data_IF_712909277798
#
_entry.id   IF_712909277798
#
_cell.length_a   1.000
_cell.length_b   1.000
_cell.length_c   1.000
_cell.angle_alpha   90.00
_cell.angle_beta   90.00
_cell.angle_gamma   90.00
#
_symmetry.space_group_name_H-M   'P 1'
#
loop_
_entity.id
_entity.type
_entity.pdbx_description
1 polymer ?
#
# COMPACT_ATOMS: atom_id res chain seq x y z
N UNK A 1 -16.36 24.15 -12.09
CA UNK A 1 -16.21 23.04 -12.98
C UNK A 1 -15.62 21.71 -12.86
N UNK A 2 -14.41 21.85 -12.81
CA UNK A 2 -13.12 21.01 -12.59
C UNK A 2 -13.41 20.49 -11.23
N UNK A 3 -12.83 21.27 -10.06
CA UNK A 3 -13.31 20.64 -9.39
C UNK A 3 -14.49 20.24 -8.71
N UNK A 4 -15.53 20.47 -9.09
CA UNK A 4 -16.67 20.17 -8.80
C UNK A 4 -16.85 18.40 -9.48
N UNK A 5 -16.11 18.67 -10.54
CA UNK A 5 -15.77 16.67 -11.15
C UNK A 5 -15.24 16.24 -10.30
N UNK A 6 -14.09 16.33 -9.99
CA UNK A 6 -13.36 16.09 -9.17
C UNK A 6 -13.62 15.34 -7.61
N UNK A 7 -14.44 16.48 -6.89
CA UNK A 7 -14.87 15.93 -5.76
C UNK A 7 -16.22 14.67 -5.78
N UNK A 8 -16.74 15.03 -7.02
CA UNK A 8 -17.76 13.75 -7.05
C UNK A 8 -16.91 12.52 -7.81
N UNK A 9 -16.08 12.40 -8.74
CA UNK A 9 -15.31 11.54 -8.63
C UNK A 9 -14.48 11.29 -7.45
N UNK A 10 -14.65 11.89 -6.60
CA UNK A 10 -13.55 10.82 -5.31
C UNK A 10 -14.95 10.80 -3.96
N UNK A 11 -15.85 11.29 -4.13
CA UNK A 11 -17.10 10.54 -3.32
C UNK A 11 -17.58 9.43 -3.86
N UNK A 12 -17.74 9.59 -5.49
CA UNK A 12 -17.99 7.39 -6.41
C UNK A 12 -16.87 6.66 -6.07
N UNK A 13 -15.95 7.01 -5.33
CA UNK A 13 -14.40 6.29 -5.54
C UNK A 13 -14.51 5.89 -3.90
N UNK A 14 -14.82 6.57 -2.81
CA UNK A 14 -15.39 6.67 -1.48
C UNK A 14 -16.46 5.66 -1.51
N UNK A 15 -17.55 6.06 -2.14
CA UNK A 15 -19.16 4.85 -2.37
C UNK A 15 -18.35 3.16 -2.76
N UNK A 16 -17.81 3.15 -3.42
CA UNK A 16 -17.36 2.19 -4.19
C UNK A 16 -16.16 1.53 -3.06
N UNK A 17 -15.62 2.04 -2.47
CA UNK A 17 -14.52 1.26 -1.41
C UNK A 17 -15.34 0.30 0.18
N UNK A 18 -16.31 2.24 0.35
CA UNK A 18 -17.26 1.54 1.00
C UNK A 18 -18.07 0.53 1.09
N UNK A 19 -19.01 0.23 -0.34
CA UNK A 19 -19.26 -1.02 -0.56
C UNK A 19 -18.61 -2.11 -0.96
N UNK A 20 -17.56 -2.16 -1.03
CA UNK A 20 -16.18 -3.19 -1.54
C UNK A 20 -15.99 -3.93 -0.07
N UNK A 21 -15.85 -2.98 1.00
CA UNK A 21 -15.70 -3.27 2.23
C UNK A 21 -16.64 -4.13 2.69
N UNK A 22 -17.78 -3.88 2.60
CA UNK A 22 -19.06 -4.07 3.52
C UNK A 22 -19.25 -5.89 2.61
N UNK A 23 -19.33 -5.86 1.12
CA UNK A 23 -19.38 -7.09 0.44
C UNK A 23 -18.18 -8.04 0.91
N UNK A 24 -17.03 -7.85 1.22
CA UNK A 24 -15.76 -8.44 1.98
C UNK A 24 -16.00 -8.62 3.07
N UNK A 25 -16.58 -7.81 4.00
CA UNK A 25 -17.41 -8.38 5.23
C UNK A 25 -17.89 -9.49 5.32
N UNK A 26 -18.71 -9.73 4.29
CA UNK A 26 -19.56 -10.97 4.39
C UNK A 26 -19.14 -11.91 3.56
N UNK A 27 -18.32 -11.89 3.08
CA UNK A 27 -17.62 -12.98 2.04
C UNK A 27 -16.24 -13.66 2.46
N UNK A 28 -15.59 -12.88 1.95
CA UNK A 28 -14.17 -12.69 2.24
C UNK A 28 -13.15 -11.69 2.72
N UNK A 29 -13.19 -11.44 3.42
CA UNK A 29 -12.01 -10.04 3.87
C UNK A 29 -10.79 -10.57 3.72
N UNK A 30 -10.02 -10.29 2.55
CA UNK A 30 -8.91 -10.90 2.54
C UNK A 30 -7.60 -10.73 3.67
N UNK A 31 -7.86 -9.47 4.16
CA UNK A 31 -6.81 -8.69 5.26
C UNK A 31 -8.01 -7.81 5.91
N UNK A 32 -7.73 -8.08 7.61
CA UNK A 32 -8.45 -7.60 8.17
C UNK A 32 -7.34 -6.93 9.72
N UNK A 33 -7.31 -5.53 9.00
CA UNK A 33 -6.27 -5.03 10.35
C UNK A 33 -6.86 -4.15 11.10
N UNK A 34 -8.02 -3.54 11.26
CA UNK A 34 -8.63 -3.14 12.24
C UNK A 34 -8.38 -1.59 11.49
N UNK A 35 -7.72 -1.25 10.29
CA UNK A 35 -8.07 0.20 9.80
C UNK A 35 -8.33 0.07 8.53
N UNK A 36 -9.95 0.68 8.17
CA UNK A 36 -10.76 0.52 7.18
C UNK A 36 -10.13 0.56 6.50
N UNK A 37 -9.53 2.04 5.94
CA UNK A 37 -9.02 2.41 5.02
C UNK A 37 -8.16 1.26 4.34
N UNK A 38 -7.08 1.55 5.04
CA UNK A 38 -6.22 0.60 4.53
C UNK A 38 -6.63 -0.79 3.80
N UNK A 39 -7.24 -1.56 4.95
CA UNK A 39 -7.92 -2.81 4.70
C UNK A 39 -8.48 -2.70 3.01
N UNK A 40 -9.13 -1.65 2.89
CA UNK A 40 -9.76 -0.84 1.68
C UNK A 40 -9.24 -1.28 0.39
N UNK A 41 -7.89 -0.36 0.86
CA UNK A 41 -6.97 0.10 -0.50
C UNK A 41 -6.29 -1.36 -0.51
N UNK A 42 -5.99 -2.18 0.16
CA UNK A 42 -4.91 -3.02 0.36
C UNK A 42 -5.98 -4.20 -0.39
N UNK A 43 -6.76 -4.56 0.25
CA UNK A 43 -7.76 -5.73 -0.43
C UNK A 43 -8.13 -5.27 -2.25
N UNK A 44 -7.94 -4.13 -2.47
CA UNK A 44 -8.82 -3.85 -3.97
C UNK A 44 -6.97 -4.36 -4.72
N UNK A 45 -6.06 -3.83 -4.05
CA UNK A 45 -4.73 -4.54 -4.92
C UNK A 45 -4.59 -5.92 -5.04
N UNK A 46 -5.01 -6.57 -3.81
CA UNK A 46 -4.99 -8.18 -3.49
C UNK A 46 -5.91 -8.46 -4.71
N UNK A 47 -7.05 -8.30 -5.15
CA UNK A 47 -7.72 -8.56 -5.80
C UNK A 47 -7.46 -8.41 -7.76
N UNK A 48 -6.56 -7.53 -7.71
CA UNK A 48 -5.99 -7.28 -8.92
C UNK A 48 -4.82 -8.20 -8.85
N UNK A 49 -3.83 -8.64 -7.88
CA UNK A 49 -3.14 -10.14 -8.23
C UNK A 49 -3.73 -10.70 -8.29
N UNK A 50 -4.90 -11.44 -7.17
CA UNK A 50 -5.67 -12.51 -7.74
C UNK A 50 -6.13 -12.67 -9.36
N UNK A 51 -6.37 -11.65 -9.74
CA UNK A 51 -7.06 -11.71 -11.82
C UNK A 51 -5.41 -12.10 -12.01
N UNK A 52 -4.29 -11.71 -11.37
CA UNK A 52 -3.13 -12.44 -12.13
C UNK A 52 -2.68 -13.52 -11.46
N UNK A 53 -3.56 -13.86 -11.61
CA UNK A 53 -3.01 -15.80 -10.31
C UNK A 53 -1.54 -15.70 -9.57
N UNK A 54 -1.85 -14.65 -8.81
CA UNK A 54 -0.75 -13.86 -7.68
C UNK A 54 -1.48 -14.29 -6.08
N UNK A 55 -0.99 -15.49 -5.38
CA UNK A 55 -1.51 -14.89 -4.13
C UNK A 55 -0.17 -14.61 -2.89
N UNK A 56 -0.29 -13.65 -2.25
CA UNK A 56 0.71 -13.21 -1.29
C UNK A 56 0.66 -14.26 -0.22
N UNK A 57 1.66 -14.08 0.38
CA UNK A 57 2.03 -14.22 1.74
C UNK A 57 2.07 -13.36 2.33
N UNK A 58 1.07 -12.92 3.45
CA UNK A 58 0.42 -11.75 3.98
C UNK A 58 1.02 -12.06 5.62
N UNK A 59 1.83 -10.65 6.34
CA UNK A 59 1.96 -10.54 7.16
C UNK A 59 1.01 -8.92 7.82
N UNK A 60 0.55 -9.13 8.52
CA UNK A 60 -0.28 -7.36 8.53
C UNK A 60 -0.56 -7.63 10.40
N UNK A 61 0.57 -6.51 11.07
CA UNK A 61 -0.19 -6.19 12.46
C UNK A 61 -0.06 -4.72 12.44
N UNK A 62 -0.79 -3.77 12.26
CA UNK A 62 -0.66 -2.49 12.39
C UNK A 62 -1.80 -2.19 13.48
N UNK A 63 -1.64 -1.02 13.87
CA UNK A 63 -2.18 -0.11 15.40
C UNK A 63 -2.57 1.27 14.97
N UNK A 64 -2.55 2.05 15.17
CA UNK A 64 -2.94 3.26 14.40
C UNK A 64 -1.98 4.15 13.21
N UNK A 65 -2.43 4.02 12.20
CA UNK A 65 -1.80 4.80 11.27
C UNK A 65 -2.77 6.35 10.61
N UNK A 66 -3.53 6.88 11.73
CA UNK A 66 -4.04 8.15 11.53
C UNK A 66 -3.55 9.14 11.02
N UNK A 67 -2.21 9.11 11.50
CA UNK A 67 -1.12 10.46 11.45
C UNK A 67 -1.08 10.81 10.03
N UNK A 68 -1.24 9.69 9.13
CA UNK A 68 -1.26 9.44 7.24
C UNK A 68 -2.12 10.07 7.20
N UNK A 69 -2.04 10.82 6.14
CA UNK A 69 -3.37 11.32 5.28
C UNK A 69 -4.25 10.33 4.66
N UNK A 70 -5.89 10.44 4.17
CA UNK A 70 -6.21 9.29 3.59
C UNK A 70 -5.83 9.36 2.63
N UNK A 71 -5.69 10.64 1.43
CA UNK A 71 -4.98 10.63 0.36
C UNK A 71 -3.93 10.05 0.05
N UNK A 72 -3.21 10.28 0.81
CA UNK A 72 -1.69 10.20 0.67
C UNK A 72 -1.55 8.57 0.87
N UNK A 73 -2.37 8.03 2.30
CA UNK A 73 -2.18 6.37 2.36
C UNK A 73 -2.94 5.62 1.36
N UNK A 74 -3.78 6.19 0.13
CA UNK A 74 -4.23 5.96 -1.07
C UNK A 74 -2.89 5.13 -2.14
N UNK A 75 -2.65 6.68 -2.16
CA UNK A 75 -1.11 6.71 -3.28
C UNK A 75 -0.15 6.11 -2.69
N UNK A 76 0.00 5.58 -1.23
CA UNK A 76 1.14 5.15 -1.37
C UNK A 76 0.75 3.91 -1.17
N UNK A 77 -0.39 3.22 -0.92
CA UNK A 77 -0.09 1.79 -1.35
C UNK A 77 -0.51 1.40 -2.76
N UNK A 78 -1.17 2.03 -3.49
CA UNK A 78 -1.32 2.13 -4.96
C UNK A 78 -0.16 2.06 -5.39
N UNK A 79 0.53 2.65 -5.31
CA UNK A 79 1.70 3.14 -6.53
C UNK A 79 3.14 1.92 -5.83
N UNK A 80 2.99 2.04 -4.02
CA UNK A 80 3.72 0.64 -4.16
C UNK A 80 3.51 -0.43 -4.42
N UNK A 81 2.51 -0.88 -4.18
CA UNK A 81 1.80 -2.30 -5.27
C UNK A 81 1.76 -2.23 -6.69
N UNK A 82 1.88 -1.23 -7.34
CA UNK A 82 2.30 -1.01 -9.05
C UNK A 82 3.44 -1.50 -9.02
N UNK A 83 4.61 -0.75 -8.47
CA UNK A 83 5.56 -0.58 -8.47
C UNK A 83 6.05 -2.21 -8.58
N UNK A 84 6.00 -2.61 -7.22
CA UNK A 84 5.97 -4.17 -6.99
C UNK A 84 5.54 -5.05 -8.29
N UNK A 85 4.64 -4.82 -8.67
CA UNK A 85 3.63 -6.04 -9.72
C UNK A 85 4.56 -5.94 -10.99
N UNK A 86 5.21 -4.54 -11.43
CA UNK A 86 5.84 -4.68 -12.54
C UNK A 86 7.18 -4.98 -12.06
N UNK A 87 7.58 -5.34 -11.23
CA UNK A 87 8.64 -6.34 -10.81
C UNK A 87 8.49 -8.17 -10.64
N UNK A 88 7.33 -8.40 -10.67
CA UNK A 88 7.06 -9.69 -10.32
C UNK A 88 7.37 -10.81 -11.82
N UNK A 89 8.27 -11.97 -11.64
CA UNK A 89 7.98 -12.83 -12.63
C UNK A 89 7.64 -13.87 -12.51
N UNK A 90 7.54 -14.52 -11.56
CA UNK A 90 7.46 -15.84 -11.07
C UNK A 90 6.64 -16.05 -9.62
N UNK A 91 5.31 -15.18 -9.80
CA UNK A 91 4.11 -15.27 -9.01
C UNK A 91 4.43 -15.70 -7.23
N UNK A 92 5.88 -15.45 -6.94
CA UNK A 92 5.85 -15.84 -5.45
C UNK A 92 6.26 -13.91 -5.17
N UNK A 93 5.62 -13.79 -3.63
CA UNK A 93 5.59 -12.66 -3.18
C UNK A 93 4.78 -12.53 -1.83
N UNK A 94 5.99 -11.46 -1.12
CA UNK A 94 5.41 -11.78 0.36
C UNK A 94 5.31 -9.85 0.68
N UNK A 95 3.97 -10.00 1.23
CA UNK A 95 3.77 -8.55 1.81
C UNK A 95 3.61 -8.17 2.85
N UNK A 96 4.60 -6.96 3.89
CA UNK A 96 4.62 -6.73 5.27
C UNK A 96 4.39 -5.92 5.61
N UNK A 97 3.13 -5.60 6.27
CA UNK A 97 2.84 -4.27 6.70
C UNK A 97 2.88 -4.44 8.37
N UNK A 98 3.66 -3.58 8.89
CA UNK A 98 3.91 -3.93 10.84
C UNK A 98 4.33 -2.31 10.95
N UNK A 99 3.48 -2.12 11.53
CA UNK A 99 4.01 -0.64 12.86
C UNK A 99 3.81 -1.27 14.40
N UNK A 100 5.15 -1.00 15.04
CA UNK A 100 5.50 -0.56 16.33
C UNK A 100 5.68 0.55 17.10
N UNK A 101 5.60 1.37 18.10
CA UNK A 101 5.68 2.25 18.28
C UNK A 101 6.15 3.40 18.14
N UNK A 102 7.37 3.00 16.90
CA UNK A 102 8.44 3.97 16.40
C UNK A 102 8.15 4.39 15.09
N UNK A 103 7.58 3.19 13.91
CA UNK A 103 7.85 2.93 12.76
C UNK A 103 6.99 2.04 12.19
N UNK A 104 6.02 2.70 11.05
CA UNK A 104 5.14 1.91 9.88
C UNK A 104 6.05 0.92 9.11
N UNK A 105 6.11 0.11 8.99
CA UNK A 105 7.13 -0.40 7.56
C UNK A 105 5.99 -1.18 6.61
N UNK A 106 6.04 -1.23 5.07
CA UNK A 106 5.53 -2.26 4.60
C UNK A 106 6.42 -2.42 3.84
N UNK A 107 6.68 -3.46 3.56
CA UNK A 107 8.44 -4.12 3.17
C UNK A 107 7.08 -5.29 1.90
N UNK A 108 7.66 -5.25 0.34
CA UNK A 108 7.08 -6.10 -0.82
C UNK A 108 8.51 -7.66 -0.63
N UNK A 109 8.51 -8.84 -0.90
CA UNK A 109 9.78 -8.88 -0.92
C UNK A 109 9.19 -10.34 -2.28
N UNK A 110 9.55 -9.90 -3.42
CA UNK A 110 9.41 -10.71 -4.80
C UNK A 110 10.42 -11.61 -4.85
N UNK A 111 10.35 -12.88 -4.92
CA UNK A 111 11.30 -13.89 -5.41
C UNK A 111 11.30 -13.59 -6.63
N UNK A 112 12.94 -14.11 -6.93
CA UNK A 112 13.17 -14.25 -8.64
C UNK A 112 12.33 -13.17 -9.39
N UNK A 113 12.63 -11.85 -9.44
CA UNK A 113 12.04 -10.58 -9.83
C UNK A 113 12.71 -10.06 -10.70
N UNK A 114 12.28 -9.22 -11.47
CA UNK A 114 13.31 -8.40 -12.54
C UNK A 114 13.03 -6.79 -11.85
N UNK A 115 14.10 -6.05 -12.38
CA UNK A 115 13.97 -4.81 -11.91
C UNK A 115 13.34 -3.93 -12.66
N UNK A 116 12.08 -3.74 -12.73
CA UNK A 116 10.97 -2.81 -13.44
C UNK A 116 10.37 -1.39 -12.87
N UNK A 117 11.62 -0.57 -12.33
CA UNK A 117 10.37 0.71 -11.73
C UNK A 117 9.97 1.82 -12.59
N UNK A 118 8.59 2.20 -12.36
CA UNK A 118 8.27 3.07 -12.41
C UNK A 118 8.57 4.38 -11.87
N UNK A 119 9.59 4.92 -13.07
CA UNK A 119 10.34 6.06 -12.10
C UNK A 119 9.33 7.51 -11.05
N UNK A 120 8.27 7.66 -12.19
CA UNK A 120 7.12 8.38 -11.73
C UNK A 120 6.36 7.72 -10.50
N UNK A 121 6.03 6.81 -10.84
CA UNK A 121 5.61 6.53 -9.29
C UNK A 121 6.63 6.61 -8.10
N UNK A 122 7.20 6.10 -8.53
CA UNK A 122 8.87 6.09 -7.35
C UNK A 122 9.28 7.22 -6.58
N UNK A 123 9.81 8.15 -7.61
CA UNK A 123 9.43 9.61 -7.51
C UNK A 123 8.46 10.42 -6.52
N UNK A 124 7.18 10.20 -6.85
CA UNK A 124 6.28 10.67 -6.29
C UNK A 124 6.02 10.12 -4.61
N UNK A 125 5.80 8.61 -4.88
CA UNK A 125 6.28 8.48 -3.55
C UNK A 125 7.38 8.97 -2.50
N UNK A 126 8.62 8.83 -3.34
CA UNK A 126 9.52 9.85 -2.40
C UNK A 126 9.11 10.82 -1.83
N UNK A 127 8.41 12.03 -2.99
CA UNK A 127 8.40 13.48 -2.22
C UNK A 127 6.74 13.33 -1.10
N UNK A 128 6.08 12.19 -1.19
CA UNK A 128 4.81 12.20 -0.12
C UNK A 128 5.30 11.61 1.03
N UNK A 129 6.55 10.46 1.24
CA UNK A 129 6.72 9.94 2.04
C UNK A 129 7.89 11.32 2.68
N UNK A 130 8.28 12.27 2.02
CA UNK A 130 9.18 13.14 2.69
C UNK A 130 8.26 14.14 3.76
N UNK A 131 7.21 14.43 3.62
CA UNK A 131 5.87 14.88 4.27
C UNK A 131 6.01 14.46 5.60
N UNK A 132 6.27 12.86 5.76
CA UNK A 132 6.44 12.13 6.83
C UNK A 132 7.23 11.74 7.47
N UNK A 133 8.37 12.44 7.08
CA UNK A 133 9.92 11.97 7.03
C UNK A 133 10.17 10.65 7.15
N UNK A 134 9.57 9.90 5.96
CA UNK A 134 9.81 8.96 5.63
C UNK A 134 10.51 8.41 4.50
N UNK A 135 10.79 6.75 4.18
CA UNK A 135 11.90 6.82 3.16
C UNK A 135 11.57 5.49 2.56
N UNK A 136 11.47 4.99 0.98
CA UNK A 136 11.54 3.43 0.76
C UNK A 136 12.78 3.79 0.04
N UNK A 137 12.71 2.19 -0.12
CA UNK A 137 14.41 1.50 -0.42
C UNK A 137 14.02 0.45 -1.14
N UNK A 138 14.71 0.32 -2.62
CA UNK A 138 14.61 -1.11 -3.42
C UNK A 138 15.73 -1.70 -3.79
N UNK A 139 16.31 -3.03 -3.09
CA UNK A 139 17.53 -3.54 -3.15
C UNK A 139 17.03 -4.99 -4.09
N UNK A 140 18.01 -5.20 -4.56
CA UNK A 140 17.74 -6.18 -5.80
C UNK A 140 19.14 -6.76 -5.52
N UNK A 141 18.97 -7.91 -5.06
CA UNK A 141 19.97 -9.02 -4.77
C UNK A 141 19.29 -10.83 -5.01
N UNK A 142 20.45 -10.94 -6.21
CA UNK A 142 20.33 -12.47 -6.44
C UNK A 142 19.20 -12.73 -7.09
N UNK A 143 18.73 -11.83 -8.14
CA UNK A 143 17.26 -11.77 -8.06
C UNK A 143 16.17 -11.77 -7.65
N UNK A 144 16.42 -11.59 -6.25
CA UNK A 144 15.23 -11.14 -5.10
C UNK A 144 14.96 -9.55 -5.52
N UNK A 145 13.94 -8.87 -4.79
CA UNK A 145 13.82 -7.54 -4.93
C UNK A 145 13.08 -7.48 -4.04
N UNK A 146 13.54 -6.17 -2.80
CA UNK A 146 13.33 -6.28 -1.59
C UNK A 146 12.47 -4.75 -1.56
N UNK A 147 11.15 -4.48 -1.80
CA UNK A 147 11.11 -3.19 -1.41
C UNK A 147 10.49 -2.65 -0.20
N UNK A 148 11.11 -1.91 0.63
CA UNK A 148 10.96 -0.92 1.58
C UNK A 148 10.59 0.13 2.13
N UNK A 149 9.34 0.09 2.62
CA UNK A 149 8.88 1.62 3.04
C UNK A 149 8.87 1.89 4.36
N UNK A 150 9.00 2.98 4.52
CA UNK A 150 9.49 3.11 6.47
C UNK A 150 8.55 4.55 6.67
N UNK A 151 7.54 5.16 7.89
CA UNK A 151 7.18 5.97 8.10
C UNK A 151 7.45 6.00 9.21
N UNK A 152 8.08 7.08 10.63
CA UNK A 152 7.89 6.64 11.93
C UNK A 152 6.93 7.60 12.08
N UNK A 153 6.31 6.74 13.46
CA UNK A 153 4.98 7.22 13.87
C UNK A 153 5.08 8.41 14.66
N UNK A 154 4.14 9.47 14.06
CA UNK A 154 4.29 10.60 14.35
C UNK A 154 3.31 10.55 15.46
N UNK A 155 4.05 11.34 16.49
CA UNK A 155 3.42 11.42 17.62
C UNK A 155 2.75 12.34 18.18
N UNK A 156 1.70 13.42 17.52
CA UNK A 156 1.16 14.69 17.68
C UNK A 156 1.60 15.13 18.76
N UNK A 157 2.50 15.13 19.83
CA UNK A 157 2.48 15.46 20.92
C UNK A 157 4.30 15.62 21.29
N UNK A 158 4.76 15.17 20.18
CA UNK A 158 6.27 15.21 19.67
C UNK A 158 7.09 16.68 19.59
N UNK A 159 6.77 17.33 20.73
CA UNK A 159 7.17 18.85 20.42
C UNK A 159 8.23 19.36 21.74
#
# INVERSE_FOLDING_TARGET
MKEYVKRKEFETVNQMIDQKVASLDQEEMIITSGNKLFDAFVNMKLEQLKLEHITPTMIISIQDISFINDEHLNIIISYLFDIAMNCIQNNELEIKAIQDECVFEIAIFISQGIENIDRMKYDTLKLILKKYQGSIKIIHENQNINISLLIPVSRGFMK
#
